data_IF_589124695428
#
_entry.id   IF_589124695428
#
_cell.length_a   1.000
_cell.length_b   1.000
_cell.length_c   1.000
_cell.angle_alpha   90.00
_cell.angle_beta   90.00
_cell.angle_gamma   90.00
#
_symmetry.space_group_name_H-M   'P 1'
#
loop_
_entity.id
_entity.type
_entity.pdbx_description
1 polymer ?
#
# COMPACT_ATOMS: atom_id res chain seq x y z
N UNK A 1 1.58 -10.18 -18.88
CA UNK A 1 0.45 -11.20 -18.91
C UNK A 1 -1.08 -10.25 -18.77
N UNK A 2 -2.27 -11.08 -19.28
CA UNK A 2 -3.17 -10.53 -19.14
C UNK A 2 -3.58 -10.21 -17.49
N UNK A 3 -3.77 -8.81 -16.93
CA UNK A 3 -4.67 -8.40 -16.13
C UNK A 3 -6.21 -8.97 -16.11
N UNK A 4 -6.96 -9.20 -15.05
CA UNK A 4 -8.24 -9.67 -15.25
C UNK A 4 -8.68 -9.21 -16.29
N UNK A 5 -9.28 -10.21 -16.66
CA UNK A 5 -10.16 -10.15 -17.83
C UNK A 5 -10.93 -8.39 -18.28
N UNK A 6 -11.16 -7.59 -17.51
CA UNK A 6 -11.68 -6.13 -17.44
C UNK A 6 -10.90 -5.17 -17.60
N UNK A 7 -9.45 -5.42 -17.53
CA UNK A 7 -8.55 -4.19 -17.51
C UNK A 7 -7.79 -3.74 -18.94
N UNK A 8 -8.25 -4.34 -19.84
CA UNK A 8 -7.21 -4.19 -21.43
C UNK A 8 -5.87 -4.35 -21.05
N UNK A 9 -4.83 -3.39 -21.57
CA UNK A 9 -3.53 -3.23 -21.76
C UNK A 9 -3.00 -1.98 -20.00
N UNK A 10 -1.73 -2.51 -20.40
CA UNK A 10 -1.64 -1.81 -18.64
C UNK A 10 -1.71 -0.16 -18.70
N UNK A 11 -1.12 0.38 -20.13
CA UNK A 11 -1.86 1.69 -20.01
C UNK A 11 -3.17 2.05 -20.03
N UNK A 12 -3.91 1.44 -19.98
CA UNK A 12 -5.33 1.39 -20.03
C UNK A 12 -6.01 0.98 -18.18
N UNK A 13 -4.83 0.70 -17.28
CA UNK A 13 -5.01 0.16 -15.96
C UNK A 13 -5.09 2.26 -15.31
N UNK A 14 -3.80 2.82 -14.99
CA UNK A 14 -4.11 4.39 -14.90
C UNK A 14 -5.31 4.72 -15.42
N UNK A 15 -5.18 5.03 -16.81
CA UNK A 15 -6.34 5.48 -17.34
C UNK A 15 -8.03 5.52 -16.63
N UNK A 16 -8.24 3.89 -16.56
CA UNK A 16 -9.33 3.97 -15.99
C UNK A 16 -9.57 3.83 -14.56
N UNK A 17 -8.46 3.60 -13.47
CA UNK A 17 -8.24 3.76 -12.29
C UNK A 17 -8.67 5.74 -11.98
N UNK A 18 -7.94 6.24 -13.14
CA UNK A 18 -8.11 8.08 -12.69
C UNK A 18 -9.63 8.36 -12.99
N UNK A 19 -10.00 7.60 -14.16
CA UNK A 19 -11.94 8.00 -14.74
C UNK A 19 -12.89 7.38 -12.98
N UNK A 20 -12.31 6.15 -13.07
CA UNK A 20 -12.88 6.02 -11.75
C UNK A 20 -12.63 7.03 -10.60
N UNK A 21 -11.84 7.62 -9.88
CA UNK A 21 -11.31 8.29 -9.40
C UNK A 21 -12.47 9.77 -9.14
N UNK A 22 -12.22 9.97 -11.09
CA UNK A 22 -13.09 11.33 -11.25
C UNK A 22 -14.53 11.06 -11.22
N UNK A 23 -15.15 9.61 -11.30
CA UNK A 23 -16.68 9.82 -11.35
C UNK A 23 -16.80 9.42 -10.04
N UNK A 24 -16.05 9.20 -8.70
CA UNK A 24 -16.31 9.02 -7.48
C UNK A 24 -15.48 10.14 -6.69
N UNK A 25 -15.19 11.16 -6.81
CA UNK A 25 -14.24 11.83 -6.23
C UNK A 25 -15.48 12.57 -5.34
N UNK A 26 -16.22 13.25 -5.24
CA UNK A 26 -17.41 13.89 -4.46
C UNK A 26 -17.84 12.91 -3.52
N UNK A 27 -17.98 11.79 -3.61
CA UNK A 27 -18.50 10.33 -2.64
C UNK A 27 -16.89 9.97 -1.81
N UNK A 28 -15.77 9.65 -3.21
CA UNK A 28 -14.83 8.43 -1.74
C UNK A 28 -13.66 9.49 -2.21
N UNK A 29 -12.96 10.53 -3.12
CA UNK A 29 -12.20 11.12 -3.00
C UNK A 29 -11.68 10.26 -3.95
N UNK A 30 -10.11 10.27 -3.86
CA UNK A 30 -9.53 9.32 -5.05
C UNK A 30 -9.04 7.56 -4.42
N UNK A 31 -10.02 7.35 -3.13
CA UNK A 31 -10.14 5.95 -2.86
C UNK A 31 -10.26 4.96 -3.79
N UNK A 32 -11.17 5.13 -4.60
CA UNK A 32 -11.42 4.33 -6.48
C UNK A 32 -10.26 3.92 -7.06
N UNK A 33 -9.21 5.34 -7.21
CA UNK A 33 -7.59 5.03 -7.83
C UNK A 33 -7.15 3.94 -7.17
N UNK A 34 -6.89 4.03 -5.60
CA UNK A 34 -6.19 2.95 -4.78
C UNK A 34 -6.66 1.68 -4.64
N UNK A 35 -8.16 2.02 -4.64
CA UNK A 35 -8.52 0.23 -5.10
C UNK A 35 -8.49 -0.74 -6.29
N UNK A 36 -8.14 -0.51 -7.53
CA UNK A 36 -8.37 -0.52 -8.73
C UNK A 36 -6.06 -1.29 -8.87
N UNK A 37 -5.78 -0.04 -8.37
CA UNK A 37 -4.24 -0.73 -8.05
C UNK A 37 -4.17 -2.00 -6.85
N UNK A 38 -4.52 -2.02 -6.28
CA UNK A 38 -4.75 -2.52 -4.89
C UNK A 38 -4.98 -4.29 -5.47
N UNK A 39 -6.19 -4.18 -6.96
CA UNK A 39 -6.12 -5.49 -7.27
C UNK A 39 -5.57 -5.71 -8.44
N UNK A 40 -4.92 -5.09 -9.11
CA UNK A 40 -3.42 -4.84 -9.77
C UNK A 40 -2.43 -5.82 -9.02
N UNK A 41 -1.98 -5.45 -7.76
CA UNK A 41 -0.89 -5.71 -6.94
C UNK A 41 -1.00 -7.18 -6.34
N UNK A 42 -2.77 -7.61 -6.39
CA UNK A 42 -2.83 -9.02 -5.95
C UNK A 42 -2.39 -10.03 -6.96
N UNK A 43 -2.33 -9.59 -8.47
CA UNK A 43 -2.51 -10.78 -9.44
C UNK A 43 -0.79 -10.54 -10.37
N UNK A 44 0.25 -9.70 -9.08
CA UNK A 44 1.63 -9.24 -9.89
C UNK A 44 2.05 -9.78 -11.04
N UNK A 45 1.76 -8.34 -12.09
CA UNK A 45 2.44 -8.51 -12.84
C UNK A 45 3.88 -7.29 -12.99
N UNK A 46 4.82 -7.35 -13.20
CA UNK A 46 5.90 -6.66 -13.64
C UNK A 46 6.07 -5.62 -14.17
N UNK A 47 4.29 -4.81 -14.72
CA UNK A 47 3.93 -4.27 -15.49
C UNK A 47 2.61 -3.62 -14.39
N UNK A 48 3.10 -2.67 -13.78
CA UNK A 48 2.86 -1.13 -13.05
C UNK A 48 3.35 -0.32 -13.20
N UNK A 49 3.84 0.06 -14.76
CA UNK A 49 4.94 1.07 -15.09
C UNK A 49 4.52 2.63 -14.69
N UNK A 50 3.38 2.77 -14.29
CA UNK A 50 2.52 4.26 -14.84
C UNK A 50 1.70 4.43 -14.01
N UNK A 51 1.74 3.77 -12.58
CA UNK A 51 1.60 4.12 -11.09
C UNK A 51 1.78 5.74 -11.08
N UNK A 52 0.56 6.59 -10.86
CA UNK A 52 0.66 8.14 -9.93
C UNK A 52 0.67 7.46 -8.66
N UNK A 53 1.88 7.73 -7.82
CA UNK A 53 2.40 7.32 -6.99
C UNK A 53 1.27 8.51 -5.46
N UNK A 54 1.40 9.74 -6.20
CA UNK A 54 0.55 10.89 -5.45
C UNK A 54 -1.01 10.50 -5.67
N UNK A 55 -1.32 10.39 -6.44
CA UNK A 55 -2.94 9.94 -6.39
C UNK A 55 -3.27 8.54 -5.51
N UNK A 56 -1.77 7.47 -5.87
CA UNK A 56 -1.99 5.97 -5.18
C UNK A 56 -2.17 6.97 -3.60
N UNK A 57 -1.12 7.41 -2.91
CA UNK A 57 -0.85 7.98 -1.87
C UNK A 57 -1.75 8.68 -1.38
N UNK A 58 -2.94 9.62 -1.92
CA UNK A 58 -4.10 10.05 -1.43
C UNK A 58 -5.20 8.79 -1.32
N UNK A 59 -5.44 8.25 -2.39
CA UNK A 59 -6.71 7.39 -2.36
C UNK A 59 -6.61 6.25 -1.02
N UNK A 60 -5.06 6.04 -0.69
CA UNK A 60 -4.92 5.23 0.40
C UNK A 60 -5.77 5.92 1.91
N UNK A 61 -5.35 7.15 2.43
CA UNK A 61 -5.87 8.12 2.89
C UNK A 61 -7.35 8.30 3.39
N UNK A 62 -8.09 8.78 1.67
CA UNK A 62 -9.26 8.84 1.55
C UNK A 62 -10.44 7.32 1.89
N UNK A 63 -9.39 6.13 1.55
CA UNK A 63 -10.02 5.05 2.18
C UNK A 63 -10.21 4.10 3.19
N UNK A 64 -8.99 5.36 4.03
CA UNK A 64 -9.02 4.56 5.49
C UNK A 64 -10.26 5.86 6.03
N UNK A 65 -10.08 7.07 5.34
CA UNK A 65 -11.50 8.34 6.46
C UNK A 65 -12.63 7.71 6.05
N UNK A 66 -12.68 6.88 4.85
CA UNK A 66 -13.93 6.46 4.48
C UNK A 66 -14.64 5.12 5.27
N UNK A 67 -13.63 4.60 5.92
CA UNK A 67 -13.71 3.77 6.98
C UNK A 67 -13.60 4.04 8.65
N UNK A 68 -13.81 5.51 8.53
CA UNK A 68 -14.02 6.18 9.89
C UNK A 68 -12.53 5.79 10.68
N UNK A 69 -11.71 5.43 9.93
CA UNK A 69 -10.40 5.61 10.60
C UNK A 69 -10.18 4.10 11.31
N UNK A 70 -11.08 2.98 11.08
CA UNK A 70 -11.21 1.83 11.49
C UNK A 70 -9.78 0.69 11.98
N UNK A 71 -9.72 1.13 13.37
CA UNK A 71 -7.90 0.57 13.53
C UNK A 71 -7.78 -0.99 12.98
N UNK A 72 -8.72 -1.96 12.88
CA UNK A 72 -8.99 -3.35 12.29
C UNK A 72 -9.03 -3.20 10.63
N UNK A 73 -9.56 -2.07 10.21
CA UNK A 73 -9.51 -2.18 9.00
C UNK A 73 -7.82 -1.87 7.54
N UNK A 74 -7.38 -0.63 8.82
CA UNK A 74 -5.92 0.25 9.09
C UNK A 74 -5.16 -1.11 8.65
N UNK A 75 -5.23 -1.91 10.04
CA UNK A 75 -4.35 -3.41 10.10
C UNK A 75 -4.67 -3.90 8.82
N UNK A 76 -5.76 -4.39 8.45
CA UNK A 76 -5.76 -5.83 7.45
C UNK A 76 -5.30 -4.82 6.22
N UNK A 77 -5.54 -3.68 5.79
CA UNK A 77 -5.26 -2.86 4.57
C UNK A 77 -3.38 -2.95 4.56
N UNK A 78 -2.92 -2.53 6.03
CA UNK A 78 -1.15 -2.89 6.12
C UNK A 78 -0.97 -4.17 5.63
N UNK A 79 -1.35 -5.06 6.36
CA UNK A 79 -1.23 -6.50 6.07
C UNK A 79 -1.23 -6.72 4.46
N UNK A 80 -2.29 -6.74 3.92
CA UNK A 80 -2.10 -6.86 2.61
C UNK A 80 -1.30 -6.24 1.51
N UNK A 81 -0.67 -4.60 2.09
CA UNK A 81 0.14 -4.11 1.24
C UNK A 81 1.57 -4.52 1.65
N UNK A 82 1.98 -5.61 2.38
CA UNK A 82 3.03 -6.42 2.53
C UNK A 82 3.66 -7.54 1.62
N UNK A 83 2.51 -7.60 1.00
CA UNK A 83 2.40 -8.66 -0.05
C UNK A 83 2.62 -8.26 -1.35
N UNK A 84 2.39 -6.81 -1.57
CA UNK A 84 2.13 -6.23 -2.75
C UNK A 84 3.68 -5.18 -2.96
N UNK A 85 4.73 -5.96 -1.99
CA UNK A 85 6.22 -5.28 -2.50
C UNK A 85 7.25 -6.81 -2.98
N UNK A 86 6.66 -8.11 -3.20
CA UNK A 86 7.69 -9.62 -3.17
C UNK A 86 8.34 -9.02 -4.55
N UNK A 87 9.74 -9.10 -4.52
CA UNK A 87 10.32 -9.17 -5.72
C UNK A 87 10.00 -10.54 -6.52
N UNK A 88 9.30 -10.17 -7.46
CA UNK A 88 9.18 -10.89 -8.74
C UNK A 88 10.62 -11.11 -9.18
N UNK A 89 11.09 -12.90 -9.57
CA UNK A 89 12.52 -12.47 -9.92
C UNK A 89 12.55 -11.33 -11.42
N UNK A 90 13.14 -10.53 -11.20
CA UNK A 90 13.30 -9.00 -12.08
C UNK A 90 14.62 -9.63 -12.96
N UNK A 91 15.43 -10.45 -12.50
CA UNK A 91 16.89 -11.06 -12.95
C UNK A 91 16.46 -10.97 -14.80
N UNK A 92 15.40 -11.27 -14.95
CA UNK A 92 14.73 -11.34 -16.93
C UNK A 92 14.35 -9.89 -16.94
N UNK A 93 14.11 -9.21 -16.60
CA UNK A 93 13.67 -8.09 -17.35
C UNK A 93 15.00 -7.37 -17.56
N UNK A 94 14.72 -5.82 -18.82
CA UNK A 94 15.84 -4.97 -18.68
C UNK A 94 16.05 -4.24 -17.51
N UNK A 95 16.93 -3.55 -17.25
CA UNK A 95 17.71 -3.21 -15.83
C UNK A 95 16.84 -1.88 -15.80
N UNK A 96 16.54 -1.12 -16.46
CA UNK A 96 15.11 0.26 -16.39
C UNK A 96 13.98 -0.25 -15.83
N UNK A 97 13.48 -1.34 -16.04
CA UNK A 97 12.29 -1.70 -15.80
C UNK A 97 12.51 -2.38 -13.99
N UNK A 98 13.49 -3.09 -13.73
CA UNK A 98 14.08 -3.34 -12.42
C UNK A 98 14.08 -2.54 -11.35
N UNK A 99 14.87 -1.31 -12.06
CA UNK A 99 14.98 0.14 -11.24
C UNK A 99 14.05 0.75 -10.92
N UNK A 100 12.77 0.80 -12.37
CA UNK A 100 11.48 1.24 -12.04
C UNK A 100 10.57 0.87 -10.79
N UNK A 101 10.88 -0.77 -10.86
CA UNK A 101 9.65 -1.58 -9.94
C UNK A 101 10.45 -1.11 -8.74
N UNK A 102 11.91 -1.49 -8.30
CA UNK A 102 12.61 -1.02 -6.72
C UNK A 102 12.42 0.62 -6.67
N UNK A 103 11.80 1.35 -7.31
CA UNK A 103 11.44 2.91 -7.00
C UNK A 103 9.91 2.72 -6.28
N UNK A 104 9.36 2.07 -7.26
CA UNK A 104 7.88 1.98 -6.93
C UNK A 104 7.80 1.09 -5.18
N UNK A 105 8.41 0.14 -5.44
CA UNK A 105 8.63 -0.61 -4.08
C UNK A 105 8.94 -0.17 -2.97
N UNK A 106 9.83 0.82 -2.69
CA UNK A 106 10.38 1.57 -2.12
C UNK A 106 8.88 2.85 -1.47
N UNK A 107 8.10 3.32 -2.72
CA UNK A 107 7.16 4.14 -2.72
C UNK A 107 6.13 3.74 -1.45
N UNK A 108 5.77 2.55 -1.83
CA UNK A 108 4.87 1.70 -0.97
C UNK A 108 5.47 1.08 -0.09
N UNK A 109 6.25 1.14 0.03
CA UNK A 109 6.84 0.54 1.31
C UNK A 109 6.95 1.86 2.57
N UNK A 110 7.92 2.88 2.11
CA UNK A 110 7.37 4.11 2.60
C UNK A 110 5.99 5.03 3.29
N UNK A 111 4.97 4.63 2.01
CA UNK A 111 3.25 4.58 2.40
C UNK A 111 2.92 3.91 3.33
N UNK A 112 3.30 2.46 3.25
CA UNK A 112 3.51 1.94 4.39
C UNK A 112 3.61 2.35 5.92
N UNK A 113 4.87 2.62 5.87
CA UNK A 113 5.36 3.33 7.13
C UNK A 113 4.60 4.35 7.73
N UNK A 114 4.49 5.02 6.63
CA UNK A 114 3.65 6.19 7.08
C UNK A 114 2.49 6.20 7.36
N UNK A 115 1.15 5.05 6.78
CA UNK A 115 0.03 4.78 7.44
C UNK A 115 0.04 3.65 8.84
N UNK A 116 1.09 3.37 9.24
CA UNK A 116 1.51 2.36 10.13
C UNK A 116 1.81 3.67 11.45
N UNK A 117 2.38 4.45 11.43
CA UNK A 117 2.78 5.64 12.03
C UNK A 117 1.24 6.66 12.12
N UNK A 118 1.12 6.99 11.07
CA UNK A 118 0.16 8.17 11.34
C UNK A 118 -1.33 7.71 11.45
N UNK A 119 -1.74 6.40 11.00
CA UNK A 119 -3.17 6.09 10.99
C UNK A 119 -3.50 4.43 11.38
N UNK A 120 -2.81 4.53 12.15
CA UNK A 120 -2.51 3.18 12.94
C UNK A 120 -3.34 3.38 14.37
N UNK A 121 -4.01 3.95 15.22
CA UNK A 121 -4.26 4.62 16.64
C UNK A 121 -4.62 3.45 17.55
N UNK A 122 -5.01 2.63 17.51
CA UNK A 122 -4.98 1.09 18.18
C UNK A 122 -4.75 -0.08 17.97
N UNK A 123 -4.27 -0.74 18.59
CA UNK A 123 -3.81 -2.49 18.43
C UNK A 123 -4.78 -2.95 19.25
N UNK A 124 -5.96 -3.56 18.99
CA UNK A 124 -6.56 -4.67 19.64
C UNK A 124 -5.96 -6.28 19.19
N UNK A 125 -5.65 -6.65 20.25
CA UNK A 125 -4.71 -8.43 19.81
C UNK A 125 -5.72 -9.17 19.43
N UNK A 126 -7.21 -9.49 20.30
CA UNK A 126 -8.36 -10.10 19.70
C UNK A 126 -9.16 -9.89 18.49
N UNK A 127 -9.03 -8.79 18.08
CA UNK A 127 -9.87 -8.58 16.61
C UNK A 127 -9.11 -8.56 15.56
N UNK A 128 -7.72 -8.95 15.50
CA UNK A 128 -7.10 -8.88 14.08
C UNK A 128 -6.74 -10.74 14.38
N UNK A 129 -7.16 -11.50 14.26
CA UNK A 129 -6.24 -12.96 13.82
C UNK A 129 -5.06 -12.86 12.64
N UNK A 130 -5.45 -12.10 11.43
CA UNK A 130 -4.01 -12.45 11.10
C UNK A 130 -3.19 -10.84 10.63
N UNK A 131 -3.58 -9.31 11.12
CA UNK A 131 -3.02 -8.11 11.17
C UNK A 131 -2.30 -8.41 12.28
N UNK A 132 -2.74 -8.73 13.60
CA UNK A 132 -1.77 -8.89 14.78
C UNK A 132 0.08 -8.95 14.44
N UNK A 133 -0.21 -10.06 13.23
CA UNK A 133 0.90 -10.43 13.34
C UNK A 133 2.14 -9.69 12.38
N UNK A 134 1.79 -9.16 11.32
CA UNK A 134 2.33 -8.21 10.65
C UNK A 134 2.02 -6.75 10.90
N UNK A 135 1.50 -6.51 11.66
CA UNK A 135 1.55 -5.06 12.55
C UNK A 135 2.61 -5.19 13.55
N UNK A 136 2.89 -6.06 14.43
CA UNK A 136 3.71 -6.46 15.36
C UNK A 136 4.84 -6.76 14.65
N UNK A 137 5.47 -7.24 13.54
CA UNK A 137 6.55 -7.50 12.69
C UNK A 137 7.00 -6.51 12.22
N UNK A 138 5.85 -5.25 11.66
CA UNK A 138 6.61 -3.98 11.20
C UNK A 138 6.64 -2.97 12.38
N UNK A 139 5.47 -2.96 13.24
CA UNK A 139 6.11 -2.00 14.12
C UNK A 139 7.57 -2.57 15.28
N UNK A 140 8.01 -3.74 14.93
CA UNK A 140 9.19 -4.56 15.75
C UNK A 140 10.42 -3.75 15.09
N UNK A 141 9.99 -3.95 13.37
CA UNK A 141 10.81 -3.50 13.06
C UNK A 141 11.09 -1.74 12.91
N UNK A 142 10.09 -1.34 12.43
CA UNK A 142 10.54 0.08 12.75
C UNK A 142 11.26 0.49 13.92
N UNK A 143 10.77 -0.09 15.15
CA UNK A 143 11.22 0.30 16.49
C UNK A 143 12.55 -0.10 16.65
N UNK A 144 13.17 -1.05 15.70
CA UNK A 144 14.39 -1.58 15.37
C UNK A 144 15.19 -0.71 14.72
N UNK A 145 14.72 -0.40 14.09
CA UNK A 145 15.42 0.74 12.90
C UNK A 145 15.50 2.19 13.50
N UNK A 146 14.48 2.82 14.76
CA UNK A 146 14.78 4.02 15.58
C UNK A 146 15.52 3.74 16.62
N UNK A 147 15.66 2.51 17.30
CA UNK A 147 16.77 2.18 18.40
C UNK A 147 18.27 2.20 17.47
N UNK A 148 18.15 1.32 16.61
CA UNK A 148 19.64 2.01 15.71
C UNK A 148 20.08 3.51 15.39
N UNK A 149 19.13 4.21 15.00
CA UNK A 149 19.19 5.31 14.65
C UNK A 149 19.35 6.13 15.70
N UNK A 150 19.30 6.10 16.97
CA UNK A 150 19.39 6.60 18.34
C UNK A 150 18.05 7.41 18.82
N UNK A 151 16.92 7.27 18.61
CA UNK A 151 15.57 7.88 18.65
C UNK A 151 14.75 7.44 19.42
N UNK A 152 15.24 5.85 20.01
CA UNK A 152 14.19 5.48 20.72
C UNK A 152 14.08 6.01 22.79
N UNK A 153 12.87 7.20 22.32
CA UNK A 153 12.90 7.51 23.91
C UNK A 153 11.83 6.82 24.12
N UNK A 154 11.55 5.95 25.03
CA UNK A 154 10.18 5.15 25.46
C UNK A 154 9.61 6.22 26.37
N UNK A 155 9.01 6.69 26.62
CA UNK A 155 7.68 7.37 27.77
C UNK A 155 7.11 6.01 28.50
N UNK A 156 7.26 5.62 29.28
CA UNK A 156 6.12 4.64 30.36
C UNK A 156 5.57 5.45 31.16
N UNK A 157 4.55 5.80 30.26
CA UNK A 157 3.18 6.19 31.55
C UNK A 157 2.00 5.25 31.40
#
# INVERSE_FOLDING_TARGET
MMLPRWFGDESSLEVEARKAALRTANETGAAAHFTFYETAFKTWDLNVPNIDIAAFKQGSYDLITLRANDPAFVAQLYQRMIWWANEADLTSCPKSQQELASTIGRQIDDLRKDILQTRLTAIHGHSWQDGVRGAIDAISSLAQDHIRAGGATFALT
#
